data_IF_817710220440
#
_entry.id   IF_817710220440
#
_cell.length_a   1.000
_cell.length_b   1.000
_cell.length_c   1.000
_cell.angle_alpha   90.00
_cell.angle_beta   90.00
_cell.angle_gamma   90.00
#
_symmetry.space_group_name_H-M   'P 1'
#
loop_
_entity.id
_entity.type
_entity.pdbx_description
1 polymer ?
#
# COMPACT_ATOMS: atom_id res chain seq x y z
N UNK A 1 40.28 59.65 -28.48
CA UNK A 1 39.54 58.63 -27.69
C UNK A 1 38.65 58.07 -28.34
N UNK A 2 39.01 56.30 -28.82
CA UNK A 2 38.14 55.58 -29.65
C UNK A 2 37.18 54.94 -28.41
N UNK A 3 35.76 55.28 -28.46
CA UNK A 3 34.99 54.57 -27.96
C UNK A 3 34.21 53.14 -28.50
N UNK A 4 35.26 52.15 -28.07
CA UNK A 4 34.59 50.86 -28.43
C UNK A 4 33.02 50.50 -27.24
N UNK A 5 32.04 50.88 -28.94
CA UNK A 5 30.96 50.03 -28.13
C UNK A 5 31.13 48.32 -28.99
N UNK A 6 31.32 47.75 -27.59
CA UNK A 6 30.85 46.43 -27.29
C UNK A 6 29.67 46.44 -27.20
N UNK A 7 28.59 45.74 -28.54
CA UNK A 7 27.40 45.40 -28.49
C UNK A 7 27.10 44.10 -28.46
N UNK A 8 27.07 43.86 -27.07
CA UNK A 8 26.84 42.48 -26.65
C UNK A 8 25.69 41.72 -27.72
N UNK A 9 25.47 40.86 -28.66
CA UNK A 9 24.37 40.73 -29.06
C UNK A 9 24.34 39.73 -28.26
N UNK A 10 22.84 39.88 -27.20
CA UNK A 10 22.51 38.34 -26.84
C UNK A 10 21.81 37.17 -27.67
N UNK A 11 22.63 36.60 -28.04
CA UNK A 11 22.21 35.25 -28.92
C UNK A 11 20.80 34.80 -27.62
N UNK A 12 19.54 34.59 -28.08
CA UNK A 12 18.11 33.87 -27.88
C UNK A 12 18.41 32.81 -28.53
N UNK A 13 19.28 31.61 -27.88
CA UNK A 13 18.75 30.58 -28.76
C UNK A 13 17.94 30.03 -27.70
N UNK A 14 16.62 29.60 -28.09
CA UNK A 14 15.39 28.98 -27.41
C UNK A 14 15.57 27.52 -27.83
N UNK A 15 15.64 26.56 -27.30
CA UNK A 15 15.15 25.06 -27.09
C UNK A 15 14.11 24.94 -27.03
N UNK A 16 13.67 24.02 -28.21
CA UNK A 16 12.15 23.20 -28.19
C UNK A 16 12.85 22.02 -27.44
N UNK A 17 11.69 21.77 -26.49
CA UNK A 17 11.43 20.40 -25.87
C UNK A 17 9.70 19.79 -26.13
N UNK A 18 9.94 18.55 -27.24
CA UNK A 18 9.17 18.14 -27.32
C UNK A 18 8.80 16.79 -26.36
N UNK A 19 7.56 16.60 -25.31
CA UNK A 19 7.22 15.02 -24.92
C UNK A 19 6.60 14.62 -25.48
N UNK A 20 6.56 13.24 -25.85
CA UNK A 20 5.77 12.45 -26.50
C UNK A 20 4.84 11.34 -25.55
N UNK A 21 3.90 11.39 -25.75
CA UNK A 21 2.92 10.06 -24.62
C UNK A 21 2.18 9.11 -25.62
N UNK A 22 3.42 8.32 -25.71
CA UNK A 22 3.01 6.58 -26.25
C UNK A 22 2.18 5.94 -25.70
N UNK A 23 1.34 5.00 -26.62
CA UNK A 23 0.35 3.56 -25.85
C UNK A 23 1.62 2.78 -25.83
N UNK A 24 0.63 2.40 -24.18
CA UNK A 24 1.46 1.91 -23.43
C UNK A 24 0.82 1.05 -22.50
N UNK A 25 1.41 -0.26 -22.03
CA UNK A 25 0.14 -1.35 -21.73
C UNK A 25 -0.76 -0.95 -20.22
N UNK A 26 -0.29 0.21 -20.01
CA UNK A 26 -1.02 0.97 -18.56
C UNK A 26 -2.22 1.71 -19.33
N UNK A 27 -1.62 2.52 -20.35
CA UNK A 27 -2.32 3.71 -21.19
C UNK A 27 -2.05 3.41 -23.09
N UNK A 28 -3.40 2.30 -23.43
CA UNK A 28 -3.33 1.56 -24.59
C UNK A 28 -3.91 2.92 -25.45
N UNK A 29 -4.74 4.23 -24.66
CA UNK A 29 -5.34 4.93 -26.02
C UNK A 29 -4.74 5.97 -25.39
N UNK A 30 -3.74 6.67 -25.89
CA UNK A 30 -3.26 8.35 -25.44
C UNK A 30 -4.15 9.84 -25.50
N UNK A 31 -5.12 9.52 -26.15
CA UNK A 31 -6.28 10.37 -26.46
C UNK A 31 -7.38 10.31 -24.92
N UNK A 32 -7.30 9.12 -24.53
CA UNK A 32 -8.27 8.98 -22.77
C UNK A 32 -7.54 9.79 -22.08
N UNK A 33 -6.49 10.41 -22.25
CA UNK A 33 -5.85 11.97 -21.42
C UNK A 33 -6.94 12.65 -20.80
N UNK A 34 -6.93 13.06 -20.13
CA UNK A 34 -7.88 14.62 -19.68
C UNK A 34 -7.52 15.54 -20.37
N UNK A 35 -8.16 16.81 -21.33
CA UNK A 35 -7.34 17.91 -21.49
C UNK A 35 -6.60 18.36 -20.62
N UNK A 36 -7.26 18.54 -18.78
CA UNK A 36 -6.27 19.24 -17.70
C UNK A 36 -5.17 18.49 -17.61
N UNK A 37 -4.53 17.71 -18.78
CA UNK A 37 -3.48 16.78 -18.48
C UNK A 37 -2.09 18.35 -18.74
N UNK A 38 -1.02 18.83 -18.18
CA UNK A 38 0.08 19.17 -18.25
C UNK A 38 0.90 19.14 -18.02
N UNK A 39 2.50 19.71 -18.80
CA UNK A 39 3.57 19.48 -18.07
C UNK A 39 4.21 20.58 -17.31
N UNK A 40 5.07 20.59 -16.27
CA UNK A 40 5.70 22.03 -15.61
C UNK A 40 7.02 21.83 -15.51
N UNK A 41 7.67 22.31 -16.42
CA UNK A 41 9.60 22.97 -16.29
C UNK A 41 9.45 23.59 -14.92
N UNK A 42 10.10 22.92 -13.56
CA UNK A 42 10.36 24.35 -12.66
C UNK A 42 11.45 24.00 -12.41
N UNK A 43 12.55 25.41 -12.48
CA UNK A 43 13.74 25.85 -11.83
C UNK A 43 13.40 27.15 -10.62
N UNK A 44 14.58 26.88 -9.40
CA UNK A 44 14.44 27.83 -8.33
C UNK A 44 13.86 29.25 -8.77
N UNK A 45 13.83 29.50 -9.78
CA UNK A 45 13.63 30.55 -10.06
C UNK A 45 12.06 31.26 -11.48
N UNK A 46 11.49 30.20 -11.99
CA UNK A 46 11.00 29.86 -12.69
C UNK A 46 10.20 28.51 -13.00
N UNK A 47 8.83 28.69 -13.09
CA UNK A 47 7.95 27.74 -13.82
C UNK A 47 7.61 27.71 -15.22
N UNK A 48 7.87 26.88 -16.10
CA UNK A 48 7.20 27.18 -17.61
C UNK A 48 6.18 25.38 -17.49
N UNK A 49 5.32 26.10 -18.26
CA UNK A 49 4.09 25.11 -18.87
C UNK A 49 3.66 24.92 -20.08
N UNK A 50 3.42 24.08 -20.33
CA UNK A 50 3.04 23.16 -21.74
C UNK A 50 1.63 22.41 -21.57
N UNK A 51 0.90 22.75 -22.06
CA UNK A 51 -0.59 22.28 -22.04
C UNK A 51 -0.55 20.77 -23.14
N UNK A 52 -1.43 19.23 -22.94
CA UNK A 52 -0.87 18.50 -24.02
C UNK A 52 -2.14 18.91 -25.06
N UNK A 53 -1.27 18.74 -26.48
CA UNK A 53 -1.64 18.99 -27.85
C UNK A 53 -3.07 17.74 -28.06
N UNK A 54 -3.29 17.85 -29.23
CA UNK A 54 -4.22 16.93 -30.21
C UNK A 54 -3.18 15.37 -30.23
N UNK A 55 -2.10 15.72 -30.57
CA UNK A 55 -0.95 15.11 -31.13
C UNK A 55 -0.41 13.88 -29.63
N UNK A 56 -1.20 14.15 -28.77
CA UNK A 56 -0.58 13.72 -27.27
C UNK A 56 0.88 13.84 -26.87
N UNK A 57 1.02 15.16 -27.47
CA UNK A 57 2.48 16.09 -26.83
C UNK A 57 2.23 17.03 -26.56
N UNK A 58 3.47 17.37 -25.75
CA UNK A 58 3.73 18.48 -24.69
C UNK A 58 4.58 19.29 -25.11
N UNK A 59 4.84 20.07 -25.41
CA UNK A 59 5.82 21.40 -26.71
C UNK A 59 5.91 22.36 -25.53
N UNK A 60 7.28 22.58 -25.11
CA UNK A 60 7.95 24.01 -25.07
C UNK A 60 8.90 24.38 -25.33
N UNK A 61 8.50 25.73 -26.36
CA UNK A 61 9.09 26.45 -27.57
C UNK A 61 10.22 27.47 -26.71
N UNK A 62 10.29 27.41 -25.72
CA UNK A 62 11.15 28.99 -25.41
C UNK A 62 11.62 28.37 -24.28
N UNK A 63 12.54 27.76 -23.92
CA UNK A 63 13.27 27.56 -22.88
C UNK A 63 14.52 28.77 -22.86
N UNK A 64 14.72 29.07 -21.76
CA UNK A 64 15.58 30.28 -22.03
C UNK A 64 17.09 29.94 -21.74
N UNK A 65 17.87 30.80 -22.44
CA UNK A 65 19.19 30.26 -22.72
C UNK A 65 19.96 31.57 -21.56
N UNK A 66 19.20 31.45 -20.37
CA UNK A 66 19.48 32.32 -19.24
C UNK A 66 20.97 31.46 -18.12
N UNK A 67 21.94 30.86 -18.74
CA UNK A 67 22.36 30.04 -18.29
C UNK A 67 22.07 29.02 -17.63
N UNK A 68 23.51 28.02 -17.10
CA UNK A 68 23.48 26.83 -17.17
C UNK A 68 22.68 26.63 -15.77
N UNK A 69 20.87 25.93 -16.41
CA UNK A 69 19.88 25.54 -15.81
C UNK A 69 19.44 24.02 -15.98
N UNK A 70 18.95 23.67 -14.07
CA UNK A 70 19.08 22.09 -14.33
C UNK A 70 17.25 22.42 -13.96
N UNK A 71 16.48 21.93 -14.70
CA UNK A 71 14.83 21.41 -14.84
C UNK A 71 14.19 20.48 -13.84
N UNK A 72 13.36 20.24 -13.18
CA UNK A 72 12.75 19.25 -13.01
C UNK A 72 11.04 19.64 -14.08
N UNK A 73 11.13 17.88 -14.64
CA UNK A 73 9.97 18.29 -15.53
C UNK A 73 8.87 17.15 -14.41
N UNK A 74 7.63 17.98 -14.15
CA UNK A 74 6.44 17.09 -13.49
C UNK A 74 5.30 17.03 -14.50
N UNK A 75 4.86 15.66 -15.59
CA UNK A 75 3.87 15.64 -16.23
C UNK A 75 2.17 15.57 -15.07
N UNK A 76 1.52 16.56 -15.08
CA UNK A 76 0.16 16.37 -14.28
C UNK A 76 -0.73 15.93 -14.79
N UNK A 77 -1.84 14.97 -14.62
CA UNK A 77 -2.55 14.75 -15.00
C UNK A 77 -3.63 14.28 -13.91
N UNK A 78 -5.11 14.25 -13.92
CA UNK A 78 -6.11 13.78 -12.83
C UNK A 78 -6.25 12.38 -12.27
N UNK A 79 -6.09 11.55 -13.59
CA UNK A 79 -6.08 10.25 -13.61
C UNK A 79 -4.79 9.51 -13.61
N UNK A 80 -3.57 10.30 -14.22
CA UNK A 80 -2.49 9.36 -14.46
C UNK A 80 -1.37 9.84 -14.00
N UNK A 81 -0.22 8.61 -13.70
CA UNK A 81 0.55 9.46 -12.85
C UNK A 81 1.81 9.04 -13.58
N UNK A 82 2.83 9.98 -13.93
CA UNK A 82 3.46 9.92 -15.13
C UNK A 82 5.54 9.98 -14.46
N UNK A 83 6.21 9.52 -14.92
CA UNK A 83 7.52 9.72 -13.74
C UNK A 83 8.10 10.85 -14.33
N UNK A 84 8.96 11.57 -13.10
CA UNK A 84 9.20 12.84 -13.25
C UNK A 84 10.74 12.70 -14.01
N UNK A 85 11.31 14.33 -14.59
CA UNK A 85 12.49 13.80 -15.41
C UNK A 85 13.46 15.23 -14.90
N UNK A 86 14.35 15.00 -14.72
CA UNK A 86 15.36 16.29 -14.84
C UNK A 86 15.65 16.22 -16.35
N UNK A 87 16.25 17.48 -16.28
CA UNK A 87 16.12 18.07 -17.82
C UNK A 87 17.42 19.37 -17.25
N UNK A 88 18.62 18.80 -17.86
CA UNK A 88 19.59 19.98 -17.66
C UNK A 88 20.10 20.49 -18.94
N UNK A 89 20.20 21.88 -18.53
CA UNK A 89 20.03 22.77 -20.07
C UNK A 89 21.45 23.22 -19.83
N UNK A 90 22.36 23.87 -21.06
CA UNK A 90 23.39 24.79 -21.28
C UNK A 90 23.21 26.31 -21.56
N UNK A 91 24.52 26.84 -21.25
CA UNK A 91 23.94 28.25 -21.07
C UNK A 91 23.60 29.06 -22.41
N UNK A 92 23.98 27.81 -23.48
CA UNK A 92 23.31 28.50 -25.13
C UNK A 92 21.88 28.00 -25.35
N UNK A 93 21.12 27.65 -23.93
CA UNK A 93 19.04 27.01 -24.57
C UNK A 93 19.65 25.77 -24.55
N UNK A 94 20.47 24.41 -25.14
CA UNK A 94 20.33 23.62 -25.16
C UNK A 94 20.67 22.43 -24.36
N UNK A 95 19.43 21.45 -24.57
CA UNK A 95 19.13 20.59 -23.62
C UNK A 95 20.35 19.75 -23.73
N UNK A 96 21.27 19.79 -22.52
CA UNK A 96 22.30 18.58 -22.36
C UNK A 96 21.82 17.44 -21.86
N UNK A 97 20.66 16.81 -21.50
CA UNK A 97 20.58 15.93 -21.15
C UNK A 97 19.62 15.16 -20.16
N UNK A 98 18.80 14.56 -20.43
CA UNK A 98 17.20 13.98 -19.36
C UNK A 98 17.45 12.87 -18.96
N UNK A 99 17.17 12.53 -17.87
CA UNK A 99 17.26 11.38 -16.95
C UNK A 99 16.27 11.09 -16.35
N UNK A 100 15.22 10.00 -15.84
CA UNK A 100 14.14 9.80 -14.82
C UNK A 100 14.76 9.96 -13.51
N UNK A 101 13.75 10.42 -12.58
CA UNK A 101 14.17 11.00 -11.11
C UNK A 101 12.91 10.20 -10.61
N UNK A 102 13.23 10.66 -9.55
CA UNK A 102 11.97 10.36 -8.52
C UNK A 102 12.39 11.38 -7.28
N UNK A 103 11.06 11.67 -6.38
CA UNK A 103 11.41 12.61 -4.82
C UNK A 103 11.53 12.09 -4.09
N UNK A 104 13.18 12.97 -3.66
CA UNK A 104 13.99 12.18 -2.40
C UNK A 104 15.16 11.59 -3.48
N UNK A 105 15.64 11.14 -4.54
CA UNK A 105 16.67 11.22 -5.03
C UNK A 105 17.95 12.22 -5.07
N UNK A 106 19.73 12.34 -4.53
CA UNK A 106 20.02 13.72 -4.55
C UNK A 106 20.08 13.68 -5.81
N UNK A 107 20.09 15.26 -6.22
CA UNK A 107 20.69 15.76 -7.17
C UNK A 107 21.75 15.44 -8.60
N UNK A 108 22.85 15.48 -7.89
CA UNK A 108 24.05 14.10 -8.76
C UNK A 108 23.44 13.18 -9.07
N UNK A 109 22.54 12.34 -8.43
CA UNK A 109 22.42 10.83 -9.29
C UNK A 109 21.72 11.02 -10.05
N UNK A 110 22.03 10.85 -11.52
CA UNK A 110 21.53 10.67 -12.76
C UNK A 110 21.23 9.52 -12.33
N UNK A 111 19.17 9.41 -12.94
CA UNK A 111 18.77 7.86 -12.99
C UNK A 111 18.88 7.36 -14.75
N UNK A 112 18.13 6.94 -14.72
CA UNK A 112 17.97 5.81 -16.23
C UNK A 112 17.72 7.39 -17.08
N UNK A 113 18.60 7.13 -18.19
CA UNK A 113 19.16 8.07 -18.87
C UNK A 113 18.01 8.01 -20.48
N UNK A 114 17.18 9.25 -20.84
CA UNK A 114 16.21 9.19 -21.47
C UNK A 114 17.29 9.81 -22.94
N UNK A 115 17.66 10.90 -22.56
CA UNK A 115 18.11 11.54 -23.58
C UNK A 115 19.77 12.01 -23.31
N UNK A 116 21.08 12.14 -24.28
CA UNK A 116 22.28 12.98 -23.69
C UNK A 116 22.56 13.06 -25.17
N UNK A 117 22.94 14.23 -24.81
CA UNK A 117 23.62 14.87 -26.51
C UNK A 117 24.89 14.41 -26.60
N UNK A 118 25.32 13.54 -27.92
CA UNK A 118 26.50 13.02 -27.71
C UNK A 118 27.60 13.60 -27.88
N UNK A 119 28.07 13.41 -28.08
CA UNK A 119 30.06 14.51 -27.80
C UNK A 119 30.35 15.45 -29.32
N UNK A 120 29.67 15.08 -30.58
CA UNK A 120 29.77 15.33 -31.99
C UNK A 120 29.10 16.40 -32.04
N UNK A 121 27.80 17.18 -31.20
CA UNK A 121 28.15 18.88 -31.22
C UNK A 121 26.94 18.78 -32.31
N UNK A 122 25.49 17.90 -32.56
CA UNK A 122 24.89 18.23 -33.25
C UNK A 122 23.32 18.07 -32.23
N UNK A 123 23.36 18.72 -31.80
CA UNK A 123 21.77 19.19 -30.86
C UNK A 123 20.95 20.00 -31.20
N UNK A 124 20.78 20.61 -32.55
CA UNK A 124 19.64 21.87 -33.04
C UNK A 124 19.16 21.38 -33.58
N UNK A 125 17.92 20.61 -32.64
CA UNK A 125 16.74 20.14 -33.63
C UNK A 125 15.17 19.99 -32.07
N UNK A 126 14.32 19.73 -32.90
CA UNK A 126 13.19 19.54 -31.59
C UNK A 126 13.59 18.10 -31.18
N UNK A 127 13.44 18.30 -29.91
CA UNK A 127 14.03 17.06 -28.90
C UNK A 127 12.58 16.20 -28.54
N UNK A 128 12.93 14.93 -28.80
CA UNK A 128 11.43 13.77 -28.90
C UNK A 128 11.87 13.21 -27.91
N UNK A 129 11.62 13.61 -26.46
CA UNK A 129 11.22 12.10 -25.43
C UNK A 129 10.27 11.47 -25.45
N UNK A 130 10.04 10.29 -24.83
CA UNK A 130 8.64 9.54 -24.54
C UNK A 130 8.29 9.51 -22.86
N UNK A 131 7.15 9.84 -22.61
CA UNK A 131 6.63 10.32 -21.09
C UNK A 131 6.42 8.57 -20.52
N UNK A 132 6.57 8.18 -19.71
CA UNK A 132 6.58 6.81 -19.19
C UNK A 132 5.42 7.11 -17.88
N UNK A 133 4.64 6.15 -18.39
CA UNK A 133 3.23 6.25 -17.62
C UNK A 133 3.81 4.86 -16.24
N UNK A 134 3.37 5.68 -14.98
CA UNK A 134 3.77 4.87 -14.05
C UNK A 134 2.44 4.17 -13.49
N UNK A 135 1.26 4.86 -13.86
CA UNK A 135 0.08 4.23 -13.19
C UNK A 135 -0.88 5.07 -13.31
N UNK A 136 -2.47 4.53 -12.27
CA UNK A 136 -3.58 5.29 -12.39
C UNK A 136 -3.30 5.50 -10.80
N UNK A 137 -4.14 6.78 -11.15
CA UNK A 137 -4.83 7.34 -9.33
C UNK A 137 -5.62 7.12 -8.82
N UNK A 138 -5.77 6.36 -7.68
CA UNK A 138 -6.97 5.96 -7.48
C UNK A 138 -7.12 7.12 -6.37
N UNK A 139 -8.53 7.32 -6.19
CA UNK A 139 -8.80 8.17 -5.09
C UNK A 139 -9.96 7.77 -4.21
N UNK A 140 -10.25 6.89 -4.77
CA UNK A 140 -11.63 6.42 -3.55
C UNK A 140 -11.10 4.57 -3.34
N UNK A 141 -11.15 4.23 -2.34
CA UNK A 141 -11.39 3.00 -1.74
C UNK A 141 -12.50 2.47 -1.76
N UNK A 142 -12.89 1.27 -2.15
CA UNK A 142 -13.88 0.39 -2.63
C UNK A 142 -14.11 -0.42 -1.32
N UNK A 143 -15.45 -0.12 -0.66
CA UNK A 143 -15.62 -0.23 0.98
C UNK A 143 -15.81 -2.47 0.46
N UNK A 144 -15.22 -3.34 1.57
CA UNK A 144 -15.76 -4.51 1.32
C UNK A 144 -17.10 -4.98 1.07
N UNK A 145 -17.61 -5.27 0.18
CA UNK A 145 -18.67 -5.88 -0.20
C UNK A 145 -19.16 -7.02 0.34
N UNK A 146 -20.19 -7.41 1.05
CA UNK A 146 -20.51 -8.50 1.04
C UNK A 146 -20.22 -9.47 0.23
N UNK A 147 -19.67 -10.65 -0.04
CA UNK A 147 -19.85 -11.37 -1.31
C UNK A 147 -20.34 -13.07 -0.06
N UNK A 148 -21.32 -13.28 -1.05
CA UNK A 148 -21.77 -14.60 -0.48
C UNK A 148 -20.76 -15.86 -0.49
N UNK A 149 -19.68 -15.79 -1.94
CA UNK A 149 -19.11 -16.44 -2.21
C UNK A 149 -17.66 -16.60 -0.98
N UNK A 150 -17.31 -14.74 -0.61
CA UNK A 150 -16.18 -14.74 0.40
C UNK A 150 -16.89 -15.51 1.55
N UNK A 151 -17.93 -15.36 1.87
CA UNK A 151 -18.51 -15.77 3.31
C UNK A 151 -18.20 -17.33 3.46
N UNK A 152 -18.33 -18.12 2.26
CA UNK A 152 -18.13 -19.57 2.29
C UNK A 152 -16.67 -19.75 2.16
N UNK A 153 -15.70 -18.71 1.71
CA UNK A 153 -14.77 -18.72 1.77
C UNK A 153 -13.15 -18.70 3.15
N UNK A 154 -14.62 -17.79 4.32
CA UNK A 154 -13.90 -17.50 5.74
C UNK A 154 -14.00 -18.75 6.32
N UNK A 155 -12.75 -18.97 6.85
CA UNK A 155 -12.76 -19.96 7.95
C UNK A 155 -13.39 -20.17 9.31
N UNK A 156 -13.43 -18.80 9.78
CA UNK A 156 -14.36 -18.92 10.72
C UNK A 156 -15.45 -18.95 10.65
N UNK A 157 -16.26 -18.77 9.20
CA UNK A 157 -17.79 -18.89 9.06
C UNK A 157 -17.95 -20.45 8.85
N UNK A 158 -17.27 -21.17 8.55
CA UNK A 158 -17.71 -22.59 8.29
C UNK A 158 -17.09 -23.55 8.94
N UNK A 159 -16.34 -23.29 10.19
CA UNK A 159 -16.40 -23.79 11.80
C UNK A 159 -17.38 -23.09 12.67
N UNK A 160 -17.87 -22.34 12.14
CA UNK A 160 -19.33 -21.78 12.89
C UNK A 160 -20.21 -22.71 12.55
N UNK A 161 -20.55 -22.91 10.84
CA UNK A 161 -21.65 -23.75 10.05
C UNK A 161 -21.57 -25.10 10.94
N UNK A 162 -20.29 -25.38 11.20
CA UNK A 162 -20.09 -26.89 11.51
C UNK A 162 -20.37 -27.40 12.24
N UNK A 163 -19.76 -26.50 13.57
CA UNK A 163 -20.20 -26.37 15.21
C UNK A 163 -21.58 -26.12 15.41
N UNK A 164 -22.13 -25.13 14.49
CA UNK A 164 -23.55 -25.70 14.28
C UNK A 164 -23.93 -26.71 14.09
N UNK A 165 -23.88 -27.54 13.37
CA UNK A 165 -24.15 -28.82 12.54
C UNK A 165 -23.85 -29.85 13.58
N UNK A 166 -23.26 -29.78 14.31
CA UNK A 166 -22.51 -30.87 15.43
C UNK A 166 -23.71 -30.38 16.81
N UNK A 167 -24.11 -29.18 17.41
CA UNK A 167 -24.78 -29.07 18.24
C UNK A 167 -26.65 -29.55 18.16
N UNK A 168 -26.11 -29.58 16.41
CA UNK A 168 -28.17 -29.86 16.10
C UNK A 168 -27.94 -31.08 16.02
N UNK A 169 -27.20 -31.45 15.40
CA UNK A 169 -27.04 -33.14 14.75
C UNK A 169 -26.29 -33.74 15.93
N UNK A 170 -25.42 -34.23 17.25
CA UNK A 170 -25.32 -34.90 18.24
C UNK A 170 -26.62 -35.26 18.79
N UNK A 171 -27.52 -34.49 19.06
CA UNK A 171 -29.08 -35.41 19.48
C UNK A 171 -29.53 -36.17 18.92
N UNK A 172 -29.80 -36.15 17.42
CA UNK A 172 -30.18 -37.06 16.40
C UNK A 172 -29.56 -37.73 16.29
N UNK A 173 -28.00 -38.19 16.07
CA UNK A 173 -26.99 -38.99 16.15
C UNK A 173 -27.30 -40.12 17.48
N UNK A 174 -27.08 -39.48 18.43
CA UNK A 174 -27.07 -40.43 19.78
C UNK A 174 -29.14 -40.81 19.78
N UNK A 175 -29.80 -40.34 19.46
CA UNK A 175 -31.35 -40.71 19.51
C UNK A 175 -31.41 -42.06 17.92
N UNK A 176 -30.74 -42.26 17.06
CA UNK A 176 -30.72 -43.10 16.12
C UNK A 176 -29.17 -43.99 15.64
N UNK A 177 -28.09 -43.80 16.52
CA UNK A 177 -27.81 -44.77 17.16
C UNK A 177 -27.57 -45.93 18.00
N UNK A 178 -29.06 -46.26 17.85
CA UNK A 178 -28.92 -47.83 18.08
C UNK A 178 -29.18 -48.40 16.85
N UNK A 179 -27.57 -48.33 17.33
CA UNK A 179 -26.81 -49.81 16.19
C UNK A 179 -27.15 -50.77 15.78
N UNK A 180 -27.49 -51.60 14.96
CA UNK A 180 -28.11 -53.20 15.08
C UNK A 180 -27.90 -54.01 16.16
N UNK A 181 -28.84 -54.28 16.98
CA UNK A 181 -28.13 -55.37 17.92
C UNK A 181 -27.94 -56.75 17.20
N UNK A 182 -26.49 -56.76 17.60
CA UNK A 182 -25.65 -58.04 17.67
C UNK A 182 -25.65 -58.34 18.76
N UNK A 183 -25.89 -60.11 19.10
CA UNK A 183 -26.23 -60.58 20.09
C UNK A 183 -24.42 -60.68 21.00
N UNK A 184 -24.49 -59.68 21.59
CA UNK A 184 -23.24 -59.63 22.59
C UNK A 184 -24.07 -59.01 23.85
N UNK A 185 -23.56 -59.08 25.39
CA UNK A 185 -24.03 -58.77 26.26
C UNK A 185 -23.88 -56.99 26.32
N UNK A 186 -25.01 -56.31 26.66
CA UNK A 186 -25.13 -55.09 27.10
C UNK A 186 -24.49 -54.70 28.12
N UNK A 187 -23.00 -54.54 28.10
CA UNK A 187 -22.64 -53.53 29.20
C UNK A 187 -23.14 -52.33 29.11
N UNK A 188 -24.21 -52.16 30.40
CA UNK A 188 -23.98 -50.78 30.84
C UNK A 188 -23.07 -49.58 30.97
N UNK A 189 -23.18 -48.87 30.62
CA UNK A 189 -21.96 -48.29 31.11
C UNK A 189 -21.52 -48.20 32.43
N UNK A 190 -19.97 -48.65 32.57
CA UNK A 190 -19.80 -49.15 34.08
C UNK A 190 -19.52 -47.85 34.40
N UNK A 191 -20.19 -47.86 35.76
CA UNK A 191 -20.08 -46.86 37.11
C UNK A 191 -18.49 -46.06 37.00
N UNK A 192 -17.69 -46.88 37.14
CA UNK A 192 -16.02 -46.67 36.81
C UNK A 192 -15.64 -45.77 35.53
N UNK A 193 -16.53 -46.23 34.42
CA UNK A 193 -15.60 -45.74 33.32
C UNK A 193 -16.73 -43.86 33.07
N UNK A 194 -17.87 -44.34 33.36
CA UNK A 194 -18.45 -42.53 33.53
C UNK A 194 -17.73 -41.96 34.71
N UNK A 195 -17.29 -42.20 35.73
CA UNK A 195 -16.17 -42.13 36.86
C UNK A 195 -15.36 -41.01 36.40
N UNK A 196 -14.60 -41.96 35.72
CA UNK A 196 -12.87 -41.85 34.83
C UNK A 196 -13.70 -40.88 33.59
N UNK A 197 -14.76 -40.67 32.90
CA UNK A 197 -15.02 -39.72 31.68
C UNK A 197 -15.42 -38.31 32.49
N UNK A 198 -15.80 -38.38 33.82
CA UNK A 198 -16.48 -37.42 34.52
C UNK A 198 -14.75 -36.79 35.16
N UNK A 199 -13.80 -37.21 35.80
CA UNK A 199 -12.56 -37.03 36.20
C UNK A 199 -12.21 -36.49 34.75
N UNK A 200 -11.65 -36.90 33.55
CA UNK A 200 -11.31 -36.49 32.75
C UNK A 200 -12.01 -35.54 31.73
N UNK A 201 -13.09 -34.85 32.05
CA UNK A 201 -13.95 -34.30 31.61
C UNK A 201 -13.83 -32.80 32.60
N UNK A 202 -13.36 -32.99 33.95
CA UNK A 202 -13.35 -32.38 35.02
C UNK A 202 -11.95 -31.53 34.76
N UNK A 203 -10.71 -32.45 34.48
CA UNK A 203 -9.49 -32.22 34.25
C UNK A 203 -9.26 -31.70 32.75
N UNK A 204 -10.28 -31.28 31.86
CA UNK A 204 -10.39 -31.20 30.23
C UNK A 204 -10.39 -29.46 30.15
N UNK A 205 -9.68 -28.46 30.35
CA UNK A 205 -9.88 -27.09 30.59
C UNK A 205 -10.80 -26.78 29.45
N UNK A 206 -10.92 -27.39 28.16
CA UNK A 206 -12.12 -27.37 27.29
C UNK A 206 -13.54 -27.54 27.88
N UNK A 207 -13.88 -28.70 28.57
CA UNK A 207 -15.21 -28.90 29.12
C UNK A 207 -15.64 -28.04 30.30
N UNK A 208 -14.49 -27.63 30.96
CA UNK A 208 -14.68 -26.50 32.15
C UNK A 208 -15.44 -25.27 31.07
N UNK A 209 -14.22 -25.11 30.11
CA UNK A 209 -15.07 -24.03 29.35
C UNK A 209 -16.84 -23.84 28.83
N UNK A 210 -17.18 -25.18 28.46
CA UNK A 210 -18.36 -25.23 27.90
C UNK A 210 -19.41 -25.08 28.82
N UNK A 211 -19.13 -25.94 29.82
CA UNK A 211 -20.31 -25.58 31.12
C UNK A 211 -20.49 -24.43 31.60
N UNK A 212 -19.35 -23.81 31.46
CA UNK A 212 -19.86 -22.52 32.26
C UNK A 212 -20.47 -21.41 31.24
N UNK A 213 -19.85 -21.68 30.00
CA UNK A 213 -20.79 -21.04 28.86
C UNK A 213 -22.33 -21.78 28.90
N UNK A 214 -22.88 -22.75 29.00
CA UNK A 214 -23.85 -23.01 29.59
C UNK A 214 -24.35 -22.71 30.28
N UNK A 215 -24.40 -22.50 31.45
CA UNK A 215 -24.75 -21.90 32.38
C UNK A 215 -24.92 -20.26 32.46
N UNK A 216 -24.64 -19.86 31.68
CA UNK A 216 -24.44 -18.17 31.96
C UNK A 216 -23.54 -17.70 32.40
N UNK A 217 -22.80 -18.22 32.86
CA UNK A 217 -21.20 -17.62 33.08
C UNK A 217 -20.41 -17.20 31.83
N UNK A 218 -20.29 -15.48 31.66
CA UNK A 218 -19.74 -15.35 30.51
C UNK A 218 -18.07 -16.14 30.79
N UNK A 219 -17.98 -16.68 29.41
CA UNK A 219 -16.85 -17.67 29.47
C UNK A 219 -15.54 -16.30 28.29
N UNK A 220 -14.72 -15.80 29.44
CA UNK A 220 -13.37 -15.14 28.82
C UNK A 220 -12.60 -15.57 27.89
N UNK A 221 -12.68 -15.77 26.70
CA UNK A 221 -11.91 -16.74 25.98
C UNK A 221 -10.39 -15.81 25.59
N UNK A 222 -10.18 -14.64 26.47
CA UNK A 222 -8.83 -13.40 25.50
C UNK A 222 -7.98 -14.01 27.33
N UNK A 223 -8.60 -14.10 28.59
CA UNK A 223 -7.86 -14.42 29.75
C UNK A 223 -7.77 -16.01 29.73
N UNK A 224 -8.45 -16.89 29.03
CA UNK A 224 -7.54 -18.39 28.92
C UNK A 224 -6.34 -18.14 27.89
N UNK A 225 -6.76 -17.59 26.65
CA UNK A 225 -5.52 -17.64 25.70
C UNK A 225 -4.27 -17.06 26.35
N UNK A 226 -4.47 -16.02 27.59
CA UNK A 226 -3.25 -15.31 28.22
C UNK A 226 -2.97 -16.30 29.13
N UNK A 227 -3.57 -17.23 29.13
CA UNK A 227 -3.21 -18.10 30.61
C UNK A 227 -3.16 -17.63 32.16
N UNK A 228 -4.27 -16.33 32.35
CA UNK A 228 -4.36 -16.13 33.25
C UNK A 228 -5.93 -16.47 34.05
N UNK A 229 -6.59 -17.09 33.73
CA UNK A 229 -8.11 -17.65 34.78
C UNK A 229 -6.95 -18.62 35.88
N UNK A 230 -7.42 -17.37 37.05
CA UNK A 230 -7.47 -17.96 38.44
C UNK A 230 -9.22 -18.69 38.72
N UNK A 231 -8.71 -19.76 39.89
CA UNK A 231 -9.46 -20.62 40.17
C UNK A 231 -9.79 -19.75 41.70
N UNK A 232 -11.31 -20.83 41.99
CA UNK A 232 -12.27 -20.31 42.79
C UNK A 232 -12.23 -20.42 43.98
N UNK A 233 -10.36 -20.23 44.67
CA UNK A 233 -10.52 -19.98 45.95
C UNK A 233 -8.99 -19.19 46.45
N UNK A 234 -9.41 -17.67 45.99
CA UNK A 234 -8.50 -16.72 46.44
C UNK A 234 -9.23 -15.41 46.12
N UNK A 235 -10.11 -15.47 47.32
CA UNK A 235 -10.77 -14.15 47.78
C UNK A 235 -10.76 -14.26 49.46
N UNK A 236 -9.50 -13.87 50.02
CA UNK A 236 -9.05 -13.40 50.88
C UNK A 236 -7.37 -13.35 51.21
N UNK A 237 -7.13 -12.07 51.62
CA UNK A 237 -5.54 -11.31 51.89
C UNK A 237 -4.35 -12.14 51.26
N UNK A 238 -4.03 -10.73 50.28
CA UNK A 238 -2.74 -10.42 49.87
C UNK A 238 -2.56 -9.59 48.94
N UNK A 239 -3.40 -8.09 49.51
CA UNK A 239 -2.76 -6.80 49.33
C UNK A 239 -1.19 -6.75 49.10
N UNK A 240 -0.38 -6.03 48.18
CA UNK A 240 1.21 -5.94 48.19
C UNK A 240 1.40 -6.38 47.13
N UNK A 241 2.02 -5.48 46.13
CA UNK A 241 2.75 -6.20 44.69
C UNK A 241 3.02 -5.12 43.42
N UNK A 242 2.49 -4.06 43.45
CA UNK A 242 3.20 -3.08 42.69
C UNK A 242 2.81 -3.70 41.31
N UNK A 243 2.31 -2.57 40.55
CA UNK A 243 1.82 -1.71 39.06
C UNK A 243 3.39 -1.20 38.81
N UNK A 244 4.13 -2.16 37.86
CA UNK A 244 5.25 -1.52 36.78
C UNK A 244 4.77 -1.34 35.59
N UNK A 245 4.26 -0.62 35.27
CA UNK A 245 3.97 0.31 34.00
C UNK A 245 5.07 1.57 34.03
N UNK A 246 6.30 1.34 33.39
CA UNK A 246 6.88 2.52 33.26
C UNK A 246 7.90 1.95 31.85
N UNK A 247 7.73 2.54 30.68
CA UNK A 247 8.88 2.50 29.81
C UNK A 247 8.83 3.61 29.42
N UNK A 248 10.58 4.26 30.29
CA UNK A 248 11.04 5.44 29.94
C UNK A 248 11.66 5.79 28.50
N UNK A 249 10.89 5.78 27.75
CA UNK A 249 11.42 6.82 26.36
C UNK A 249 12.05 8.07 26.78
N UNK A 250 13.27 8.38 27.02
CA UNK A 250 13.86 9.93 27.28
C UNK A 250 13.52 10.37 25.79
N UNK A 251 12.36 11.82 26.03
CA UNK A 251 12.09 12.50 25.14
C UNK A 251 13.39 13.52 25.53
N UNK A 252 14.48 13.73 24.76
CA UNK A 252 15.40 15.90 24.86
C UNK A 252 14.36 16.32 23.92
N UNK A 253 13.77 17.71 24.28
CA UNK A 253 13.59 19.03 23.96
C UNK A 253 14.27 19.59 25.20
N UNK A 254 14.96 20.51 24.67
CA UNK A 254 15.37 21.82 25.62
C UNK A 254 13.87 22.96 25.63
N UNK A 255 13.92 23.93 27.09
CA UNK A 255 13.03 24.92 27.03
C UNK A 255 12.09 24.98 27.83
#
# INVERSE_FOLDING_TARGET
MRFFLAAWLCHLAAASLTITISPSSLLPHPHSLPATTHATLTTSDRVLTASLTRSSTLVFSDIPSSGPNSYLLDIRSGEWVFAPYRVDVAADGTVLGIWETFRGNPWDNRGAEKYVVDIAGKAQGDIVIEAKVVGRRGFYEERAKFSPMSLVKNPMILLAIVALGFTLGMPKLMENSAFPQLPFPTMAVDPEMRAEFEQHSRSSPITGATSNAMAGGGFDLAGWMAGTSSGPTADADAARGEATGRDTGAARRRG
#
